data_IF_737174143416
#
_entry.id   IF_737174143416
#
_cell.length_a   1.000
_cell.length_b   1.000
_cell.length_c   1.000
_cell.angle_alpha   90.00
_cell.angle_beta   90.00
_cell.angle_gamma   90.00
#
_symmetry.space_group_name_H-M   'P 1'
#
loop_
_entity.id
_entity.type
_entity.pdbx_description
1 polymer ?
#
# COMPACT_ATOMS: atom_id res chain seq x y z
N UNK A 1 12.15 11.63 -22.29
CA UNK A 1 10.74 12.31 -21.16
C UNK A 1 10.01 12.99 -22.53
N UNK A 2 8.76 12.65 -21.87
CA UNK A 2 7.40 13.36 -22.34
C UNK A 2 7.37 14.69 -21.72
N UNK A 3 7.20 15.86 -22.00
CA UNK A 3 7.09 16.73 -21.35
C UNK A 3 5.33 17.13 -22.00
N UNK A 4 4.71 17.75 -19.73
CA UNK A 4 3.47 18.18 -20.02
C UNK A 4 3.50 20.05 -19.44
N UNK A 5 3.08 20.81 -20.18
CA UNK A 5 2.86 21.83 -19.58
C UNK A 5 1.82 22.14 -18.55
N UNK A 6 1.61 22.87 -17.48
CA UNK A 6 0.49 22.88 -16.54
C UNK A 6 0.70 24.10 -16.53
N UNK A 7 -0.20 24.54 -16.48
CA UNK A 7 -0.78 26.53 -15.93
C UNK A 7 -1.56 25.82 -13.91
N UNK A 8 -0.62 27.18 -13.27
CA UNK A 8 -1.00 26.93 -12.18
C UNK A 8 -0.99 28.30 -11.88
N UNK A 9 -2.26 28.12 -10.82
CA UNK A 9 -2.40 29.69 -9.97
C UNK A 9 -0.96 30.03 -9.57
N UNK A 10 -0.63 31.33 -9.16
CA UNK A 10 0.66 31.79 -8.69
C UNK A 10 1.24 31.42 -7.31
N UNK A 11 -0.58 31.17 -6.60
CA UNK A 11 0.26 30.36 -5.22
C UNK A 11 0.39 29.05 -5.21
N UNK A 12 0.26 28.38 -6.30
CA UNK A 12 0.35 27.43 -6.28
C UNK A 12 2.03 26.93 -6.95
N UNK A 13 2.34 27.49 -7.42
CA UNK A 13 3.40 27.31 -8.15
C UNK A 13 4.56 27.91 -7.29
N UNK A 14 4.25 29.01 -6.78
CA UNK A 14 5.21 29.44 -5.54
C UNK A 14 5.61 27.70 -4.24
N UNK A 15 4.43 27.48 -4.11
CA UNK A 15 4.28 26.52 -3.14
C UNK A 15 5.26 25.10 -3.88
N UNK A 16 4.96 24.70 -5.13
CA UNK A 16 5.49 23.76 -5.71
C UNK A 16 7.26 23.72 -6.05
N UNK A 17 7.61 24.96 -5.85
CA UNK A 17 9.41 25.87 -5.88
C UNK A 17 9.30 25.46 -4.62
N UNK A 18 8.70 25.62 -3.30
CA UNK A 18 9.21 25.67 -2.08
C UNK A 18 9.59 23.91 -1.98
N UNK A 19 8.94 23.34 -2.05
CA UNK A 19 8.81 22.16 -2.38
C UNK A 19 10.00 21.21 -2.89
N UNK A 20 10.70 21.82 -3.88
CA UNK A 20 11.75 21.92 -4.63
C UNK A 20 12.96 22.27 -3.91
N UNK A 21 12.66 23.60 -2.94
CA UNK A 21 13.45 24.24 -2.42
C UNK A 21 13.96 23.51 -1.16
N UNK A 22 13.33 22.28 -0.69
CA UNK A 22 13.36 21.77 0.60
C UNK A 22 14.71 20.91 0.57
N UNK A 23 15.07 20.69 -0.81
CA UNK A 23 16.44 19.63 -0.58
C UNK A 23 16.02 18.29 -1.28
N UNK A 24 14.60 17.71 -0.83
CA UNK A 24 13.74 16.54 -1.22
C UNK A 24 13.84 16.58 -2.87
N UNK A 25 13.92 17.51 -3.56
CA UNK A 25 13.65 17.46 -4.73
C UNK A 25 14.87 17.75 -5.34
N UNK A 26 15.10 17.89 -6.98
CA UNK A 26 15.64 18.93 -7.45
C UNK A 26 14.93 19.62 -8.53
N UNK A 27 13.79 19.34 -8.53
CA UNK A 27 12.93 20.73 -9.39
C UNK A 27 11.29 20.28 -9.23
N UNK A 28 10.85 21.40 -9.48
CA UNK A 28 9.26 21.23 -9.41
C UNK A 28 8.57 20.17 -10.35
N UNK A 29 9.60 19.76 -11.55
CA UNK A 29 8.50 18.85 -12.06
C UNK A 29 8.99 17.15 -11.30
N UNK A 30 10.30 17.50 -10.56
CA UNK A 30 10.07 16.11 -10.10
C UNK A 30 9.31 15.51 -8.78
N UNK A 31 8.81 17.09 -8.30
CA UNK A 31 7.70 16.84 -7.08
C UNK A 31 6.25 16.67 -7.67
N UNK A 32 6.20 16.95 -8.87
CA UNK A 32 4.77 17.07 -9.29
C UNK A 32 5.01 15.62 -9.71
N UNK A 33 6.02 15.15 -10.66
CA UNK A 33 5.99 13.39 -10.58
C UNK A 33 5.68 12.65 -9.28
N UNK A 34 6.45 12.58 -8.56
CA UNK A 34 5.64 12.53 -7.10
C UNK A 34 4.33 12.22 -6.31
N UNK A 35 4.10 14.10 -6.67
CA UNK A 35 2.33 13.73 -6.51
C UNK A 35 1.74 12.69 -7.43
N UNK A 36 2.08 12.57 -8.24
CA UNK A 36 1.28 11.89 -9.72
C UNK A 36 1.46 10.27 -9.31
N UNK A 37 2.48 9.95 -8.49
CA UNK A 37 3.29 8.42 -8.00
C UNK A 37 1.93 8.09 -6.74
N UNK A 38 2.05 9.03 -5.74
CA UNK A 38 1.79 9.10 -4.93
C UNK A 38 0.09 9.09 -4.71
N UNK A 39 -0.65 9.64 -5.71
CA UNK A 39 -2.02 9.93 -6.15
C UNK A 39 -2.50 8.51 -6.60
N UNK A 40 -1.45 7.65 -7.65
CA UNK A 40 -1.62 6.46 -8.16
C UNK A 40 -1.65 5.65 -7.18
N UNK A 41 -0.78 5.49 -5.85
CA UNK A 41 -0.76 4.52 -4.80
C UNK A 41 -1.62 4.66 -4.09
N UNK A 42 -2.14 5.98 -4.03
CA UNK A 42 -3.64 6.14 -2.84
C UNK A 42 -4.90 5.36 -4.07
N UNK A 43 -4.78 6.02 -5.13
CA UNK A 43 -5.96 5.45 -5.66
C UNK A 43 -5.99 3.76 -5.56
N UNK A 44 -4.72 2.68 -5.96
CA UNK A 44 -4.55 1.10 -5.70
C UNK A 44 -4.63 0.97 -5.10
N UNK A 45 -4.24 1.57 -3.58
CA UNK A 45 -4.52 1.09 -1.99
C UNK A 45 -6.28 1.10 -1.95
N UNK A 46 -7.04 2.23 -2.56
CA UNK A 46 -8.53 2.24 -2.28
C UNK A 46 -9.24 1.16 -3.02
N UNK A 47 -8.60 1.26 -4.17
CA UNK A 47 -9.49 0.13 -5.07
C UNK A 47 -9.26 -1.22 -4.41
N UNK A 48 -8.12 -1.92 -3.70
CA UNK A 48 -7.58 -3.39 -2.99
C UNK A 48 -8.37 -3.26 -1.86
N UNK A 49 -8.60 -2.38 -1.12
CA UNK A 49 -9.01 -2.13 0.16
C UNK A 49 -10.90 -2.64 -0.37
N UNK A 50 -11.45 -1.94 -1.31
CA UNK A 50 -12.62 -1.83 -1.67
C UNK A 50 -13.01 -3.17 -1.86
N UNK A 51 -11.88 -4.04 -3.03
CA UNK A 51 -12.09 -5.41 -3.41
C UNK A 51 -12.67 -6.50 -1.78
N UNK A 52 -11.62 -6.26 -1.19
CA UNK A 52 -10.89 -6.97 0.03
C UNK A 52 -12.57 -6.66 1.04
N UNK A 53 -13.31 -5.51 1.12
CA UNK A 53 -14.17 -5.16 1.68
C UNK A 53 -15.55 -6.10 1.11
N UNK A 54 -15.45 -5.51 -0.37
CA UNK A 54 -16.66 -6.74 -1.08
C UNK A 54 -16.47 -7.83 -1.20
N UNK A 55 -15.68 -8.44 -1.02
CA UNK A 55 -15.28 -9.86 -0.81
C UNK A 55 -15.59 -10.36 0.66
N UNK A 56 -15.34 -9.62 1.79
CA UNK A 56 -15.65 -9.92 3.31
C UNK A 56 -17.64 -9.99 3.47
N UNK A 57 -18.07 -9.04 2.72
CA UNK A 57 -19.40 -8.48 2.91
C UNK A 57 -20.15 -9.81 1.91
N UNK A 58 -19.76 -10.18 0.69
CA UNK A 58 -20.06 -11.08 -0.02
C UNK A 58 -20.22 -12.90 0.59
N UNK A 59 -18.78 -12.98 1.82
CA UNK A 59 -18.55 -14.14 2.05
C UNK A 59 -19.42 -14.35 3.79
N UNK A 60 -20.54 -13.24 3.14
CA UNK A 60 -21.74 -13.75 4.57
C UNK A 60 -21.02 -13.23 5.76
N UNK A 61 -21.91 -13.16 6.85
CA UNK A 61 -21.70 -12.99 8.56
C UNK A 61 -21.11 -14.26 9.34
N UNK A 62 -19.46 -13.74 9.57
CA UNK A 62 -19.00 -15.08 10.32
C UNK A 62 -19.94 -16.21 11.76
N UNK A 63 -19.65 -17.03 11.48
CA UNK A 63 -20.80 -17.76 12.69
C UNK A 63 -19.63 -17.95 14.26
N UNK A 64 -18.72 -17.74 13.94
CA UNK A 64 -17.71 -18.16 14.94
C UNK A 64 -17.69 -16.69 15.86
N UNK A 65 -17.52 -17.84 17.26
CA UNK A 65 -17.25 -16.47 18.69
C UNK A 65 -15.49 -16.10 18.56
N UNK A 66 -15.17 -15.19 19.06
CA UNK A 66 -13.61 -14.38 19.76
C UNK A 66 -12.69 -15.54 19.83
N UNK A 67 -13.53 -16.49 20.43
CA UNK A 67 -12.46 -17.41 21.56
C UNK A 67 -12.21 -18.75 20.65
N UNK A 68 -13.31 -19.05 19.54
CA UNK A 68 -13.10 -19.92 18.62
C UNK A 68 -12.38 -19.68 17.67
N UNK A 69 -12.19 -18.36 17.30
CA UNK A 69 -11.49 -17.78 16.48
C UNK A 69 -10.28 -17.81 16.75
N UNK A 70 -9.78 -17.49 18.09
CA UNK A 70 -8.37 -17.23 18.98
C UNK A 70 -7.54 -18.68 19.16
N UNK A 71 -8.47 -19.88 19.19
CA UNK A 71 -8.02 -21.63 19.02
C UNK A 71 -7.41 -22.05 18.31
N UNK A 72 -8.35 -21.46 16.94
CA UNK A 72 -8.17 -21.81 15.44
C UNK A 72 -6.70 -21.02 14.84
N UNK A 73 -6.06 -19.75 15.88
CA UNK A 73 -5.49 -18.37 15.51
C UNK A 73 -4.31 -19.55 16.01
N UNK A 74 -4.32 -19.96 17.51
CA UNK A 74 -3.25 -20.46 18.34
C UNK A 74 -3.11 -21.89 17.35
N UNK A 75 -3.62 -22.54 16.98
CA UNK A 75 -3.62 -24.22 16.13
C UNK A 75 -2.53 -23.49 15.33
N UNK A 76 -3.03 -22.86 14.24
CA UNK A 76 -2.79 -22.70 12.98
C UNK A 76 -1.07 -22.26 13.34
N UNK A 77 -0.71 -21.56 14.21
CA UNK A 77 0.89 -20.77 14.33
C UNK A 77 1.86 -22.08 14.87
N UNK A 78 0.78 -23.15 15.84
CA UNK A 78 1.70 -24.09 16.00
C UNK A 78 1.96 -25.24 14.76
N UNK A 79 0.74 -25.39 13.92
CA UNK A 79 1.19 -26.32 12.94
C UNK A 79 2.16 -25.77 11.73
N UNK A 80 1.91 -24.45 11.91
CA UNK A 80 3.05 -23.70 10.77
C UNK A 80 4.82 -23.68 11.25
N UNK A 81 5.01 -23.86 12.62
CA UNK A 81 6.81 -24.28 12.65
C UNK A 81 6.94 -25.12 12.30
N UNK A 82 6.18 -26.60 11.72
CA UNK A 82 6.89 -27.85 11.24
C UNK A 82 7.30 -28.05 10.01
N UNK A 83 7.17 -26.87 9.05
CA UNK A 83 7.08 -26.88 7.86
C UNK A 83 8.80 -26.63 7.66
N UNK A 84 9.61 -26.17 8.46
CA UNK A 84 10.62 -25.50 8.31
C UNK A 84 11.90 -25.95 8.27
N UNK A 85 12.04 -27.19 8.53
CA UNK A 85 13.47 -28.39 9.06
C UNK A 85 13.36 -29.38 7.69
N UNK A 86 13.77 -29.06 6.56
CA UNK A 86 14.13 -29.97 5.68
C UNK A 86 14.64 -29.85 4.55
N UNK A 87 16.02 -29.39 4.76
CA UNK A 87 16.69 -29.21 3.29
C UNK A 87 18.11 -28.85 3.53
N UNK A 88 18.76 -29.59 4.63
CA UNK A 88 20.85 -29.42 4.53
C UNK A 88 20.96 -30.70 4.61
N UNK A 89 20.95 -31.77 3.77
CA UNK A 89 22.00 -32.62 3.47
C UNK A 89 21.98 -33.67 2.36
N UNK A 90 22.99 -33.96 1.99
CA UNK A 90 23.28 -35.02 0.71
C UNK A 90 23.73 -33.78 -0.45
N UNK A 91 25.17 -33.24 -0.95
CA UNK A 91 25.98 -34.17 -0.89
C UNK A 91 27.02 -33.56 -2.33
#
# INVERSE_FOLDING_TARGET
MATMNISLPEAMKHWAELQAQSGRYSNTSDYVRDLIRKDQDRLRKVEELQALVTAGIASGPGTRSMDELRAVAKKLAMDGDSDGVHSQQEG
#
